data_IF_118252892596
#
_entry.id   IF_118252892596
#
_cell.length_a   1.000
_cell.length_b   1.000
_cell.length_c   1.000
_cell.angle_alpha   90.00
_cell.angle_beta   90.00
_cell.angle_gamma   90.00
#
_symmetry.space_group_name_H-M   'P 1'
#
loop_
_entity.id
_entity.type
_entity.pdbx_description
1 polymer ?
#
# COMPACT_ATOMS: atom_id res chain seq x y z
N UNK A 1 7.61 27.94 -8.45
CA UNK A 1 6.73 27.38 -8.53
C UNK A 1 7.21 25.66 -8.34
N UNK A 2 8.41 25.40 -9.00
CA UNK A 2 8.75 24.20 -9.44
C UNK A 2 9.45 23.17 -8.19
N UNK A 3 10.10 24.13 -7.32
CA UNK A 3 10.99 23.97 -5.95
C UNK A 3 9.79 23.48 -4.63
N UNK A 4 8.65 24.10 -4.95
CA UNK A 4 7.56 23.77 -3.98
C UNK A 4 7.24 22.31 -4.10
N UNK A 5 6.50 22.20 -5.59
CA UNK A 5 6.20 20.75 -6.00
C UNK A 5 7.15 19.57 -5.43
N UNK A 6 8.56 20.00 -5.86
CA UNK A 6 8.88 18.68 -5.75
C UNK A 6 9.49 18.86 -3.86
N UNK A 7 9.17 19.52 -3.01
CA UNK A 7 9.30 19.44 -1.50
C UNK A 7 7.60 19.05 -1.33
N UNK A 8 6.47 19.38 -2.17
CA UNK A 8 5.61 18.52 -1.79
C UNK A 8 6.00 16.58 -2.19
N UNK A 9 5.96 16.10 -3.05
CA UNK A 9 6.71 14.90 -3.80
C UNK A 9 7.58 14.38 -2.69
N UNK A 10 8.75 15.08 -2.81
CA UNK A 10 9.64 14.77 -1.33
C UNK A 10 8.94 14.19 -0.01
N UNK A 11 7.70 14.89 0.71
CA UNK A 11 7.65 14.84 1.82
C UNK A 11 6.33 13.90 1.95
N UNK A 12 5.04 13.59 0.54
CA UNK A 12 4.77 12.49 0.17
C UNK A 12 5.69 11.04 0.43
N UNK A 13 6.93 11.14 -0.38
CA UNK A 13 7.76 10.22 0.01
C UNK A 13 7.88 9.11 1.18
N UNK A 14 8.43 10.27 1.47
CA UNK A 14 8.85 10.07 2.90
C UNK A 14 7.81 9.65 4.28
N UNK A 15 6.37 10.02 4.47
CA UNK A 15 5.21 9.43 4.65
C UNK A 15 4.68 8.35 4.66
N UNK A 16 4.82 8.08 2.90
CA UNK A 16 4.17 6.79 2.30
C UNK A 16 5.20 5.58 2.12
N UNK A 17 6.72 5.94 2.88
CA UNK A 17 7.99 5.06 2.92
C UNK A 17 8.34 5.14 4.15
N UNK A 18 8.15 4.82 4.85
CA UNK A 18 8.93 5.02 5.97
C UNK A 18 10.41 3.64 5.82
N UNK A 19 10.84 4.15 5.02
CA UNK A 19 12.52 2.93 4.75
C UNK A 19 13.48 2.51 4.19
N UNK A 20 13.77 4.13 3.25
CA UNK A 20 14.49 4.72 2.37
C UNK A 20 14.74 5.89 3.00
N UNK A 21 16.09 5.72 3.96
CA UNK A 21 17.02 6.76 4.32
C UNK A 21 18.18 6.30 4.64
N UNK A 22 19.36 6.13 4.22
CA UNK A 22 20.97 6.38 4.40
C UNK A 22 21.30 7.28 2.89
N UNK A 23 21.25 8.47 3.19
CA UNK A 23 22.76 9.24 2.35
C UNK A 23 23.76 9.47 3.17
N UNK A 24 24.11 8.64 2.95
CA UNK A 24 26.13 8.12 3.66
C UNK A 24 26.49 9.54 3.00
N UNK A 25 27.02 10.19 3.67
CA UNK A 25 28.12 11.51 3.56
C UNK A 25 29.51 11.09 2.97
N UNK A 26 29.36 11.43 1.49
CA UNK A 26 31.10 10.74 0.73
C UNK A 26 31.88 11.33 1.28
N UNK A 27 32.81 10.68 1.26
CA UNK A 27 34.20 11.45 2.51
C UNK A 27 34.86 12.51 1.31
N UNK A 28 34.95 13.65 1.51
CA UNK A 28 35.72 14.40 0.95
C UNK A 28 36.84 15.25 1.54
N UNK A 29 38.07 14.86 1.90
CA UNK A 29 39.36 15.63 2.25
C UNK A 29 40.22 14.70 1.89
N UNK A 30 40.66 15.20 0.37
CA UNK A 30 42.20 14.88 0.39
C UNK A 30 42.76 16.25 0.34
N UNK A 31 44.12 16.67 0.87
CA UNK A 31 44.89 18.02 1.38
C UNK A 31 45.50 17.86 2.25
N UNK A 32 46.66 17.20 1.72
CA UNK A 32 48.20 17.04 2.68
C UNK A 32 48.72 18.58 2.90
N UNK A 33 49.32 19.08 3.75
CA UNK A 33 50.11 20.30 3.57
C UNK A 33 50.04 21.15 4.44
N UNK A 34 50.26 21.26 5.92
CA UNK A 34 50.63 21.99 6.78
C UNK A 34 51.30 21.72 7.93
N UNK A 35 52.88 22.03 7.73
CA UNK A 35 53.60 21.71 9.38
C UNK A 35 53.08 22.91 10.02
N UNK A 36 53.34 22.37 11.03
CA UNK A 36 52.79 23.07 12.65
C UNK A 36 53.72 22.77 13.76
N UNK A 37 54.64 23.71 13.74
CA UNK A 37 55.55 23.41 14.69
C UNK A 37 55.24 23.10 16.44
N UNK A 38 55.96 22.15 17.00
CA UNK A 38 55.22 21.82 17.94
C UNK A 38 56.41 22.58 19.36
N UNK A 39 55.84 24.00 19.23
CA UNK A 39 56.34 24.64 21.04
C UNK A 39 55.08 25.13 22.02
N UNK A 40 54.91 24.50 22.68
CA UNK A 40 53.44 24.82 24.11
C UNK A 40 52.96 26.63 24.40
N UNK A 41 51.99 26.00 24.71
CA UNK A 41 51.35 26.71 25.61
C UNK A 41 50.46 26.02 26.50
N UNK A 42 50.22 25.79 27.40
CA UNK A 42 48.78 24.97 28.30
C UNK A 42 48.12 25.67 29.08
N UNK A 43 47.27 26.88 28.24
CA UNK A 43 46.20 27.20 28.62
C UNK A 43 44.70 26.82 28.50
N UNK A 44 44.47 25.66 28.63
CA UNK A 44 43.28 25.13 28.73
C UNK A 44 42.13 25.78 29.83
N UNK A 45 41.32 26.71 28.86
CA UNK A 45 40.10 27.53 29.43
C UNK A 45 39.34 27.83 28.64
N UNK A 46 38.19 27.61 28.35
CA UNK A 46 36.98 27.57 27.62
C UNK A 46 36.51 27.01 26.00
N UNK A 47 36.58 25.68 26.40
CA UNK A 47 35.93 25.02 24.71
C UNK A 47 34.31 24.59 25.24
N UNK A 48 33.71 25.26 25.95
CA UNK A 48 32.35 24.55 26.78
C UNK A 48 31.01 25.32 26.52
N UNK A 49 31.65 26.84 25.63
CA UNK A 49 30.41 27.54 25.45
C UNK A 49 29.70 27.39 23.80
N UNK A 50 30.86 27.20 22.93
CA UNK A 50 30.11 27.11 21.34
C UNK A 50 29.38 25.50 21.26
N UNK A 51 29.12 25.18 21.65
CA UNK A 51 28.52 23.44 21.38
C UNK A 51 26.79 23.92 21.86
N UNK A 52 26.54 24.77 22.22
CA UNK A 52 25.27 25.23 23.29
C UNK A 52 24.68 26.32 22.20
N UNK A 53 25.60 26.90 21.80
CA UNK A 53 25.19 28.16 20.76
C UNK A 53 24.69 27.48 19.24
N UNK A 54 25.34 26.03 18.87
CA UNK A 54 24.78 25.54 17.57
C UNK A 54 23.83 25.02 17.64
N UNK A 55 23.47 24.35 18.66
CA UNK A 55 22.26 23.66 19.64
C UNK A 55 21.00 24.56 19.11
N UNK A 56 21.09 25.62 20.19
CA UNK A 56 20.37 26.88 19.73
C UNK A 56 19.79 27.08 18.81
N UNK A 57 20.46 27.40 17.71
CA UNK A 57 20.82 28.29 16.49
C UNK A 57 19.96 26.89 15.55
N UNK A 58 20.51 25.50 15.81
CA UNK A 58 19.42 24.73 15.11
C UNK A 58 17.88 24.20 15.42
N UNK A 59 17.55 24.52 16.89
CA UNK A 59 16.74 24.31 17.32
C UNK A 59 15.76 25.58 16.47
N UNK A 60 16.04 27.26 16.39
CA UNK A 60 15.77 28.41 16.20
C UNK A 60 15.37 27.91 14.22
N UNK A 61 16.34 27.46 13.58
CA UNK A 61 15.83 27.20 12.14
C UNK A 61 14.68 25.75 12.08
N UNK A 62 14.94 24.96 13.08
CA UNK A 62 14.00 23.95 12.80
C UNK A 62 12.33 24.65 13.12
N UNK A 63 12.05 25.39 14.56
CA UNK A 63 11.21 26.22 14.66
C UNK A 63 10.36 27.02 13.70
N UNK A 64 11.81 27.39 13.02
CA UNK A 64 11.17 28.44 11.53
C UNK A 64 10.52 27.46 10.91
N UNK A 65 11.17 26.28 10.40
CA UNK A 65 10.68 25.27 9.20
C UNK A 65 9.45 25.06 9.02
N UNK A 66 9.00 24.68 10.78
CA UNK A 66 7.86 23.98 11.01
C UNK A 66 6.69 25.35 10.87
N UNK A 67 7.07 26.10 11.39
CA UNK A 67 6.04 27.30 11.08
C UNK A 67 6.13 27.35 9.59
N UNK A 68 6.72 27.62 8.83
CA UNK A 68 6.60 27.56 7.14
C UNK A 68 5.77 26.77 6.77
N UNK A 69 6.21 25.22 7.48
CA UNK A 69 5.19 24.60 6.95
C UNK A 69 3.58 24.55 7.15
N UNK A 70 3.45 24.68 8.47
CA UNK A 70 2.31 25.07 9.01
C UNK A 70 1.63 26.38 8.42
N UNK A 71 2.09 27.09 7.98
CA UNK A 71 1.81 28.76 7.31
C UNK A 71 1.16 28.29 5.66
N UNK A 72 2.17 27.22 4.91
CA UNK A 72 1.53 26.50 3.85
C UNK A 72 0.28 26.06 4.15
N UNK A 73 0.17 25.18 4.78
CA UNK A 73 -0.88 24.03 5.45
C UNK A 73 -2.03 24.86 5.17
N UNK A 74 -2.03 25.94 5.72
CA UNK A 74 -3.08 27.16 6.26
C UNK A 74 -3.75 27.56 5.07
N UNK A 75 -2.70 28.09 4.22
CA UNK A 75 -3.10 28.91 2.82
C UNK A 75 -3.26 27.77 1.59
N UNK A 76 -3.13 26.22 2.17
CA UNK A 76 -3.91 25.41 1.40
C UNK A 76 -4.79 25.01 1.60
N UNK A 77 -5.36 24.84 2.81
CA UNK A 77 -7.03 24.79 3.40
C UNK A 77 -7.46 25.66 2.75
N UNK A 78 -7.42 26.97 2.76
CA UNK A 78 -8.37 28.21 2.54
C UNK A 78 -8.53 28.17 1.11
N UNK A 79 -6.93 27.40 0.13
CA UNK A 79 -7.36 27.41 -0.88
C UNK A 79 -8.55 26.55 -1.25
N UNK A 80 -8.02 25.52 -0.86
CA UNK A 80 -9.51 24.25 -0.61
C UNK A 80 -10.51 25.15 -1.07
N UNK A 81 -11.06 25.28 0.71
CA UNK A 81 -12.37 26.14 0.89
C UNK A 81 -12.53 26.91 0.03
N UNK A 82 -12.12 27.66 -0.77
CA UNK A 82 -12.70 28.91 -1.61
C UNK A 82 -12.80 28.31 -2.78
N UNK A 83 -12.33 27.36 -2.93
CA UNK A 83 -12.45 26.52 -4.29
C UNK A 83 -13.93 25.45 -4.27
N UNK A 84 -14.50 25.15 -2.97
CA UNK A 84 -15.50 24.48 -2.83
C UNK A 84 -16.73 25.92 -2.35
N UNK A 85 -16.22 26.76 -1.94
CA UNK A 85 -17.55 27.28 -2.02
C UNK A 85 -17.76 28.06 -3.63
N UNK A 86 -16.73 28.31 -4.23
CA UNK A 86 -17.41 28.75 -5.93
C UNK A 86 -17.85 27.43 -6.82
N UNK A 87 -17.86 26.13 -6.19
CA UNK A 87 -18.12 24.96 -6.78
C UNK A 87 -19.72 25.22 -5.99
N UNK A 88 -20.38 25.18 -4.92
CA UNK A 88 -21.69 25.62 -4.71
C UNK A 88 -21.78 26.83 -5.23
N UNK A 89 -21.52 27.58 -5.05
CA UNK A 89 -22.11 29.23 -5.94
C UNK A 89 -22.33 28.50 -7.60
N UNK A 90 -21.70 28.28 -8.20
CA UNK A 90 -21.88 27.36 -9.72
C UNK A 90 -22.71 26.05 -9.80
N UNK A 91 -22.98 25.27 -8.87
CA UNK A 91 -24.27 24.64 -8.49
C UNK A 91 -25.16 24.64 -8.71
N UNK A 92 -25.57 26.14 -7.54
CA UNK A 92 -26.87 26.73 -7.98
C UNK A 92 -27.14 27.84 -9.19
N UNK A 93 -25.90 28.16 -10.03
CA UNK A 93 -25.70 28.85 -11.23
C UNK A 93 -26.71 27.70 -11.92
N UNK A 94 -25.54 26.56 -12.03
CA UNK A 94 -26.52 25.29 -12.83
C UNK A 94 -27.93 24.62 -12.77
N UNK A 95 -27.82 25.00 -11.79
CA UNK A 95 -29.73 24.77 -10.91
C UNK A 95 -30.69 25.20 -11.99
N UNK A 96 -30.20 26.83 -11.94
CA UNK A 96 -31.21 27.93 -12.28
C UNK A 96 -31.19 28.05 -13.75
N UNK A 97 -29.81 27.73 -14.34
CA UNK A 97 -29.87 27.69 -16.07
C UNK A 97 -30.11 26.45 -16.36
N UNK A 98 -30.58 25.59 -15.98
CA UNK A 98 -31.31 24.20 -15.95
C UNK A 98 -32.81 24.01 -16.06
N UNK A 99 -33.76 24.59 -15.41
CA UNK A 99 -34.59 25.36 -14.66
C UNK A 99 -35.02 26.27 -15.77
N UNK A 100 -34.18 27.03 -16.84
CA UNK A 100 -34.79 27.91 -17.59
C UNK A 100 -35.27 27.22 -19.01
N UNK A 101 -34.27 26.22 -19.21
CA UNK A 101 -34.31 25.66 -20.11
C UNK A 101 -35.63 24.77 -20.32
N UNK A 102 -36.47 24.58 -19.58
CA UNK A 102 -36.98 23.62 -19.41
C UNK A 102 -38.51 23.36 -19.84
N UNK A 103 -38.90 24.54 -20.96
CA UNK A 103 -40.41 25.03 -20.94
C UNK A 103 -40.44 24.12 -22.84
N UNK A 104 -40.37 23.12 -22.70
CA UNK A 104 -40.57 22.19 -24.05
C UNK A 104 -41.27 20.54 -24.11
N UNK A 105 -42.40 20.40 -24.35
CA UNK A 105 -42.81 18.91 -23.65
C UNK A 105 -41.98 17.86 -23.79
N UNK A 106 -42.61 16.31 -22.80
CA UNK A 106 -42.48 15.37 -23.27
C UNK A 106 -40.97 14.82 -23.43
N UNK A 107 -39.98 15.27 -23.26
CA UNK A 107 -38.87 14.88 -23.14
C UNK A 107 -38.35 15.39 -21.76
N UNK A 108 -39.03 15.97 -20.54
CA UNK A 108 -38.98 16.71 -19.68
C UNK A 108 -39.19 15.82 -18.53
N UNK A 109 -39.23 14.83 -18.12
CA UNK A 109 -39.43 13.83 -17.30
C UNK A 109 -38.44 12.94 -17.07
N UNK A 110 -37.18 12.60 -18.21
CA UNK A 110 -36.10 11.96 -18.39
C UNK A 110 -35.25 13.15 -18.87
N UNK A 111 -35.37 14.31 -18.62
CA UNK A 111 -34.29 15.37 -18.39
C UNK A 111 -34.00 15.94 -17.02
N UNK A 112 -35.44 15.85 -16.76
CA UNK A 112 -35.12 16.45 -14.86
C UNK A 112 -34.46 15.26 -13.94
N UNK A 113 -34.61 13.84 -14.64
CA UNK A 113 -34.13 12.92 -14.25
C UNK A 113 -32.79 12.87 -14.51
N UNK A 114 -32.54 12.88 -15.43
CA UNK A 114 -30.72 13.07 -15.98
C UNK A 114 -29.98 14.44 -15.03
N UNK A 115 -30.74 15.47 -14.94
CA UNK A 115 -30.46 16.78 -14.45
C UNK A 115 -30.12 15.78 -13.01
N UNK A 116 -31.13 15.88 -11.57
CA UNK A 116 -31.22 15.21 -10.68
C UNK A 116 -30.14 14.19 -10.32
N UNK A 117 -29.97 13.41 -11.67
CA UNK A 117 -28.80 12.41 -11.59
C UNK A 117 -27.29 13.09 -11.65
N UNK A 118 -27.43 13.90 -12.41
CA UNK A 118 -25.67 14.04 -12.37
C UNK A 118 -25.52 15.26 -11.71
N UNK A 119 -26.86 16.36 -10.54
CA UNK A 119 -26.27 17.12 -9.89
C UNK A 119 -25.72 16.16 -8.46
N UNK A 120 -26.66 14.90 -8.22
CA UNK A 120 -26.48 14.08 -7.41
C UNK A 120 -24.59 13.67 -7.28
N UNK A 121 -24.48 13.06 -8.62
CA UNK A 121 -23.10 12.20 -9.00
C UNK A 121 -22.03 13.58 -8.95
N UNK A 122 -22.43 15.03 -9.20
CA UNK A 122 -20.95 15.63 -8.76
C UNK A 122 -21.34 15.86 -7.53
N UNK A 123 -22.08 16.28 -6.37
CA UNK A 123 -22.20 16.48 -5.70
C UNK A 123 -21.44 15.38 -4.17
N UNK A 124 -22.07 14.03 -4.95
CA UNK A 124 -20.83 12.84 -4.22
C UNK A 124 -19.61 12.56 -4.64
N UNK A 125 -19.32 13.28 -5.67
CA UNK A 125 -17.52 13.26 -6.00
C UNK A 125 -17.23 14.67 -5.26
N UNK A 126 -17.53 15.57 -5.12
CA UNK A 126 -16.77 16.39 -4.66
C UNK A 126 -16.97 16.51 -2.87
N UNK A 127 -17.93 15.77 -2.45
CA UNK A 127 -17.92 15.36 -0.96
C UNK A 127 -16.90 14.54 -0.64
N UNK A 128 -16.62 13.18 -1.24
CA UNK A 128 -15.47 12.18 -1.68
C UNK A 128 -14.14 13.47 -1.71
N UNK A 129 -14.05 14.35 -2.51
CA UNK A 129 -12.66 14.92 -2.67
C UNK A 129 -12.56 15.75 -1.12
N UNK A 130 -13.33 16.19 -0.83
CA UNK A 130 -13.47 17.23 0.53
C UNK A 130 -12.79 16.47 1.87
N UNK A 131 -13.49 14.61 2.01
CA UNK A 131 -12.81 14.21 2.38
C UNK A 131 -11.58 13.05 2.53
N UNK A 132 -10.94 13.44 0.98
CA UNK A 132 -10.06 12.76 0.85
C UNK A 132 -8.91 13.96 1.45
N UNK A 133 -9.13 14.91 1.24
CA UNK A 133 -8.38 16.33 1.08
C UNK A 133 -8.35 16.51 2.96
N UNK A 134 -9.51 16.39 3.63
CA UNK A 134 -9.61 16.56 5.41
C UNK A 134 -8.35 14.99 5.74
N UNK A 135 -8.64 14.10 5.46
CA UNK A 135 -7.55 12.96 5.17
C UNK A 135 -6.48 13.47 5.11
N UNK A 136 -6.23 13.54 3.68
CA UNK A 136 -4.69 14.20 3.66
C UNK A 136 -4.03 14.95 4.64
N UNK A 137 -4.59 16.26 4.89
CA UNK A 137 -4.55 17.02 5.83
C UNK A 137 -4.34 16.92 7.50
N UNK A 138 -5.01 15.89 7.65
CA UNK A 138 -5.07 15.31 8.99
C UNK A 138 -3.68 13.93 9.35
N UNK A 139 -3.24 13.27 8.24
CA UNK A 139 -2.15 12.88 8.37
C UNK A 139 -0.62 13.76 8.23
N UNK A 140 -0.78 14.54 7.35
CA UNK A 140 0.12 15.64 7.52
C UNK A 140 0.83 15.83 8.43
N UNK A 141 -0.56 16.77 9.71
CA UNK A 141 -0.67 17.21 10.61
C UNK A 141 -0.07 16.40 11.66
N UNK A 142 -0.22 15.13 11.62
CA UNK A 142 0.32 13.85 12.54
C UNK A 142 1.74 13.39 12.22
N UNK A 143 1.67 13.84 11.07
CA UNK A 143 3.32 13.36 10.76
C UNK A 143 4.51 14.48 10.85
N UNK A 144 3.87 15.67 11.08
CA UNK A 144 4.54 16.81 11.51
C UNK A 144 5.11 17.20 12.87
N UNK A 145 3.78 16.64 14.00
CA UNK A 145 3.64 16.48 15.09
C UNK A 145 4.46 15.02 15.90
N UNK A 146 4.41 13.94 14.77
CA UNK A 146 5.21 12.90 15.58
C UNK A 146 6.93 13.19 15.01
N UNK A 147 7.50 13.81 14.30
CA UNK A 147 8.64 14.58 13.73
C UNK A 147 9.27 15.43 14.72
N UNK A 148 8.05 16.56 15.18
CA UNK A 148 8.49 17.42 16.34
C UNK A 148 8.90 17.27 17.64
N UNK A 149 8.31 16.34 17.72
CA UNK A 149 7.80 15.19 19.53
C UNK A 149 9.75 14.41 19.51
N UNK A 150 9.56 13.62 18.49
CA UNK A 150 11.24 13.27 18.38
C UNK A 150 12.52 14.27 18.37
N UNK A 151 12.08 15.53 18.17
CA UNK A 151 13.00 16.15 17.84
C UNK A 151 13.49 16.78 19.23
N UNK A 152 12.24 17.07 19.70
CA UNK A 152 12.58 17.36 21.24
C UNK A 152 13.10 16.43 22.05
N UNK A 153 12.63 15.17 22.21
CA UNK A 153 12.85 14.04 22.74
C UNK A 153 14.62 13.60 22.50
N UNK A 154 15.22 14.10 21.46
CA UNK A 154 16.37 14.05 20.98
C UNK A 154 17.18 15.49 21.64
N UNK A 155 16.55 16.62 22.06
CA UNK A 155 17.19 17.59 22.95
C UNK A 155 17.52 17.64 24.14
N UNK A 156 16.24 16.42 24.46
CA UNK A 156 15.99 16.43 25.84
C UNK A 156 17.37 15.18 26.51
N UNK A 157 17.26 14.07 25.70
CA UNK A 157 18.36 12.99 25.98
C UNK A 157 19.82 13.86 26.05
N UNK A 158 19.95 14.73 25.29
CA UNK A 158 20.97 15.54 25.06
C UNK A 158 22.03 15.83 26.62
N UNK A 159 20.55 16.98 27.00
CA UNK A 159 20.59 17.74 27.77
C UNK A 159 20.85 16.84 29.48
N UNK A 160 20.33 15.42 29.17
CA UNK A 160 20.25 15.20 30.51
C UNK A 160 22.21 14.44 30.34
N UNK A 161 22.85 14.17 29.10
CA UNK A 161 23.84 13.69 29.11
C UNK A 161 24.95 14.59 29.74
N UNK A 162 24.89 15.50 29.78
CA UNK A 162 25.61 16.63 29.76
C UNK A 162 25.94 17.04 31.20
N UNK A 163 24.99 16.31 32.23
CA UNK A 163 25.09 16.78 33.84
C UNK A 163 26.50 16.19 34.18
N UNK A 164 27.41 16.39 34.36
CA UNK A 164 28.69 15.67 35.18
C UNK A 164 27.98 14.76 36.39
N UNK A 165 28.46 13.40 36.09
CA UNK A 165 28.19 12.62 37.46
C UNK A 165 29.67 13.11 38.23
N UNK A 166 29.40 13.83 39.73
CA UNK A 166 29.53 14.18 40.65
C UNK A 166 30.28 12.71 41.12
N UNK A 167 30.86 11.96 40.77
CA UNK A 167 31.29 10.67 41.30
C UNK A 167 31.89 11.13 42.23
N UNK A 168 31.00 11.04 43.68
CA UNK A 168 32.11 11.08 45.06
C UNK A 168 32.41 9.60 45.13
N UNK A 169 33.66 9.03 44.68
CA UNK A 169 34.47 7.91 44.97
C UNK A 169 34.98 7.92 46.20
N UNK A 170 35.08 7.59 47.11
CA UNK A 170 35.35 7.40 48.68
C UNK A 170 35.64 5.47 48.50
N UNK A 171 37.23 4.75 47.84
CA UNK A 171 37.01 4.04 48.01
C UNK A 171 37.56 2.74 49.18
N UNK A 172 36.73 1.70 49.53
CA UNK A 172 36.93 1.24 50.48
C UNK A 172 37.52 -0.08 49.91
N UNK A 173 38.29 -0.75 50.29
CA UNK A 173 38.82 -2.10 49.50
C UNK A 173 38.74 -3.44 50.54
N UNK A 174 38.60 -4.39 49.80
CA UNK A 174 38.28 -5.98 49.86
C UNK A 174 39.05 -6.67 49.11
N UNK A 175 39.63 -7.88 49.98
CA UNK A 175 40.60 -8.67 49.28
C UNK A 175 39.75 -9.86 48.55
N UNK A 176 40.86 -10.68 48.20
CA UNK A 176 39.94 -12.17 46.71
C UNK A 176 40.13 -13.29 46.98
N UNK A 177 38.89 -13.78 47.10
CA UNK A 177 38.96 -15.40 46.85
C UNK A 177 38.71 -16.10 45.89
N UNK A 178 39.78 -17.31 45.77
CA UNK A 178 40.01 -17.48 44.50
C UNK A 178 39.13 -19.14 43.71
N UNK A 179 39.25 -19.82 42.96
CA UNK A 179 37.93 -20.70 41.89
C UNK A 179 38.32 -21.75 42.01
N UNK A 180 37.01 -22.08 42.02
CA UNK A 180 36.78 -24.25 41.57
C UNK A 180 35.54 -24.41 41.00
N UNK A 181 35.80 -25.32 39.84
CA UNK A 181 35.17 -26.46 39.06
C UNK A 181 33.56 -26.01 38.95
N UNK A 182 32.80 -27.33 38.13
CA UNK A 182 32.95 -28.22 36.99
C UNK A 182 31.59 -28.33 36.31
N UNK A 183 32.07 -28.29 35.13
CA UNK A 183 31.38 -29.02 33.98
C UNK A 183 30.73 -30.62 34.24
N UNK A 184 29.48 -30.78 34.05
CA UNK A 184 28.68 -31.33 32.83
C UNK A 184 27.48 -31.11 32.34
N UNK A 185 27.57 -31.06 30.67
CA UNK A 185 27.34 -32.01 29.59
C UNK A 185 26.22 -33.11 30.13
N UNK A 186 24.86 -32.64 29.43
CA UNK A 186 23.76 -33.85 28.70
C UNK A 186 22.50 -32.59 28.32
N UNK A 187 22.11 -32.73 27.17
CA UNK A 187 22.09 -34.40 26.20
C UNK A 187 20.79 -33.61 25.47
N UNK A 188 21.38 -33.97 24.14
CA UNK A 188 20.25 -33.97 22.69
C UNK A 188 19.33 -34.99 22.62
N UNK A 189 18.04 -34.93 22.89
CA UNK A 189 17.09 -35.64 22.23
C UNK A 189 16.30 -35.40 21.14
N UNK A 190 16.93 -35.83 19.94
CA UNK A 190 16.35 -36.16 18.88
C UNK A 190 14.80 -37.12 18.48
N UNK A 191 13.84 -36.31 18.25
CA UNK A 191 12.86 -36.96 17.84
C UNK A 191 12.39 -36.68 16.39
N UNK A 192 12.13 -38.37 16.08
CA UNK A 192 12.00 -39.12 14.86
C UNK A 192 10.78 -38.84 14.19
N UNK A 193 10.33 -38.13 13.11
CA UNK A 193 8.81 -38.24 12.32
C UNK A 193 8.94 -39.69 11.78
N UNK A 194 7.48 -40.11 12.68
CA UNK A 194 6.86 -41.26 11.80
C UNK A 194 6.45 -41.19 10.86
N UNK A 195 6.56 -42.07 10.09
CA UNK A 195 5.89 -41.82 8.58
C UNK A 195 4.19 -42.29 8.61
N UNK A 196 3.40 -41.61 8.76
CA UNK A 196 1.78 -41.89 8.40
C UNK A 196 1.67 -41.75 7.10
N UNK A 197 0.88 -43.48 6.41
CA UNK A 197 0.83 -43.69 5.28
C UNK A 197 -0.72 -43.68 5.26
N UNK A 198 -1.64 -43.09 5.34
CA UNK A 198 -3.07 -43.42 5.19
C UNK A 198 -3.52 -42.96 3.53
N UNK A 199 -3.79 -44.10 2.68
CA UNK A 199 -4.63 -44.23 1.65
C UNK A 199 -5.85 -44.36 1.95
N UNK A 200 -6.62 -43.31 0.96
CA UNK A 200 -8.19 -43.36 1.64
C UNK A 200 -8.37 -43.31 -0.50
N UNK A 201 -9.16 -44.89 -0.33
CA UNK A 201 -10.38 -45.35 -0.65
C UNK A 201 -10.82 -44.66 -2.34
N UNK A 202 -10.89 -45.16 -3.54
CA UNK A 202 -10.88 -44.02 -4.73
C UNK A 202 -12.55 -44.11 -4.61
N UNK A 203 -12.90 -43.08 -4.85
CA UNK A 203 -14.14 -42.40 -4.87
C UNK A 203 -14.73 -42.61 -6.35
N UNK A 204 -16.16 -43.30 -6.73
CA UNK A 204 -16.12 -43.49 -7.83
C UNK A 204 -16.73 -42.59 -8.78
N UNK A 205 -16.61 -42.49 -10.43
CA UNK A 205 -16.81 -41.56 -11.01
C UNK A 205 -18.00 -41.15 -11.44
N UNK A 206 -18.46 -40.01 -11.41
CA UNK A 206 -19.58 -39.29 -11.64
C UNK A 206 -19.43 -38.59 -13.01
N UNK A 207 -20.28 -39.67 -13.50
CA UNK A 207 -20.94 -39.22 -14.74
C UNK A 207 -21.20 -37.70 -15.10
N UNK A 208 -20.03 -37.68 -16.23
CA UNK A 208 -19.93 -36.72 -16.97
C UNK A 208 -21.36 -35.86 -17.90
N UNK A 209 -22.52 -35.30 -17.43
CA UNK A 209 -23.22 -35.11 -18.35
C UNK A 209 -22.80 -34.13 -19.76
N UNK A 210 -23.36 -34.58 -21.26
CA UNK A 210 -22.75 -33.91 -22.36
C UNK A 210 -22.77 -32.35 -22.80
N UNK A 211 -21.52 -31.56 -22.55
CA UNK A 211 -21.54 -30.37 -22.96
C UNK A 211 -22.08 -30.21 -24.02
N UNK A 212 -23.05 -28.74 -24.20
CA UNK A 212 -23.12 -28.35 -25.51
C UNK A 212 -22.04 -27.26 -25.88
N UNK A 213 -21.71 -27.07 -26.92
CA UNK A 213 -20.38 -26.40 -27.30
C UNK A 213 -20.30 -25.17 -27.13
N UNK A 214 -19.36 -24.77 -25.56
CA UNK A 214 -19.20 -23.73 -25.32
C UNK A 214 -18.97 -22.65 -26.34
N UNK A 215 -19.98 -21.24 -26.74
CA UNK A 215 -19.53 -20.31 -27.36
C UNK A 215 -17.87 -19.81 -27.50
N UNK A 216 -17.58 -20.05 -28.09
CA UNK A 216 -15.72 -19.89 -28.57
C UNK A 216 -15.55 -17.95 -27.79
N UNK A 217 -14.75 -17.89 -27.21
CA UNK A 217 -14.66 -16.63 -26.62
C UNK A 217 -13.10 -16.55 -27.42
N UNK A 218 -12.81 -15.48 -28.42
CA UNK A 218 -12.15 -14.93 -29.40
C UNK A 218 -10.72 -14.73 -28.90
N UNK A 219 -10.43 -14.19 -27.60
CA UNK A 219 -9.91 -13.46 -27.22
C UNK A 219 -8.33 -14.15 -26.71
N UNK A 220 -7.20 -13.71 -27.57
CA UNK A 220 -5.70 -13.92 -26.84
C UNK A 220 -5.82 -13.71 -25.29
N UNK A 221 -4.72 -14.04 -24.82
CA UNK A 221 -3.96 -13.84 -23.33
C UNK A 221 -2.89 -12.69 -24.26
N UNK A 222 -2.82 -11.94 -23.17
CA UNK A 222 -1.69 -10.69 -23.30
C UNK A 222 -0.52 -10.59 -23.07
N UNK A 223 -0.22 -12.43 -22.11
CA UNK A 223 0.90 -12.76 -21.95
C UNK A 223 1.05 -13.89 -22.81
N UNK A 224 2.20 -14.64 -22.32
CA UNK A 224 2.16 -16.26 -23.00
C UNK A 224 2.14 -16.87 -21.65
N UNK A 225 1.50 -17.77 -21.29
CA UNK A 225 1.02 -18.55 -20.13
C UNK A 225 2.30 -19.56 -19.73
N UNK A 226 2.73 -19.60 -20.86
CA UNK A 226 4.38 -20.98 -20.53
C UNK A 226 5.45 -20.81 -19.77
N UNK A 227 5.43 -18.99 -19.64
CA UNK A 227 6.95 -18.31 -18.73
C UNK A 227 6.42 -17.97 -17.36
N UNK A 228 4.76 -18.65 -16.92
CA UNK A 228 4.00 -18.09 -15.75
C UNK A 228 4.51 -19.66 -14.81
N UNK A 229 4.59 -19.29 -13.83
CA UNK A 229 4.53 -19.96 -12.35
C UNK A 229 3.38 -19.66 -11.71
N UNK A 230 2.14 -20.96 -11.25
CA UNK A 230 1.13 -20.83 -10.70
C UNK A 230 1.09 -21.18 -9.08
N UNK A 231 0.90 -20.42 -8.44
CA UNK A 231 0.55 -20.40 -7.11
C UNK A 231 -0.78 -20.66 -6.77
N UNK A 232 -1.17 -22.06 -6.91
CA UNK A 232 -2.52 -22.65 -6.52
C UNK A 232 -2.99 -23.46 -8.10
N UNK A 233 -3.79 -23.81 -8.14
CA UNK A 233 -4.26 -24.28 -9.56
C UNK A 233 -3.58 -23.31 -10.98
N UNK A 234 -3.30 -24.48 -11.58
CA UNK A 234 -3.04 -24.78 -12.90
C UNK A 234 -4.41 -24.09 -14.02
N UNK A 235 -4.45 -23.20 -14.23
CA UNK A 235 -5.92 -22.56 -15.28
C UNK A 235 -5.46 -22.38 -16.42
N UNK A 236 -3.97 -22.51 -17.38
CA UNK A 236 -3.38 -21.87 -18.41
C UNK A 236 -4.27 -23.15 -19.61
N UNK A 237 -4.48 -24.18 -19.47
CA UNK A 237 -5.55 -25.01 -19.87
C UNK A 237 -6.77 -25.21 -20.04
N UNK A 238 -7.36 -24.55 -19.10
CA UNK A 238 -8.72 -24.14 -19.33
C UNK A 238 -9.23 -23.35 -20.61
N UNK A 239 -10.71 -23.56 -20.87
CA UNK A 239 -11.03 -23.15 -22.27
C UNK A 239 -11.26 -21.37 -21.56
N UNK A 240 -11.25 -20.78 -22.66
CA UNK A 240 -11.25 -19.08 -22.61
C UNK A 240 -12.58 -18.73 -23.12
N UNK A 241 -13.82 -18.93 -22.24
CA UNK A 241 -15.02 -18.92 -22.33
C UNK A 241 -15.49 -17.51 -22.39
N UNK A 242 -14.84 -16.59 -21.39
CA UNK A 242 -15.31 -15.07 -20.62
C UNK A 242 -14.53 -14.04 -21.54
N UNK A 243 -14.89 -13.03 -21.73
CA UNK A 243 -14.36 -11.89 -22.45
C UNK A 243 -14.36 -10.76 -21.17
N UNK A 244 -13.31 -10.45 -21.04
CA UNK A 244 -12.79 -9.30 -19.90
C UNK A 244 -12.44 -8.44 -20.49
N UNK A 245 -12.71 -7.42 -19.88
CA UNK A 245 -12.16 -6.18 -19.83
C UNK A 245 -12.00 -5.99 -18.19
N UNK A 246 -10.44 -5.39 -18.24
CA UNK A 246 -10.02 -5.31 -16.96
C UNK A 246 -9.31 -3.86 -16.57
N UNK A 247 -9.41 -2.95 -15.69
CA UNK A 247 -8.40 -1.64 -15.60
C UNK A 247 -8.74 -1.53 -13.75
N UNK A 248 -7.55 -0.33 -13.59
CA UNK A 248 -8.04 0.07 -12.19
C UNK A 248 -8.70 1.96 -12.25
N UNK A 249 -9.73 2.24 -11.97
CA UNK A 249 -10.24 3.50 -11.89
C UNK A 249 -10.68 3.37 -10.33
N UNK A 250 -10.33 4.62 -10.09
CA UNK A 250 -11.23 5.22 -8.51
C UNK A 250 -10.85 4.24 -7.35
N UNK A 251 -9.54 3.79 -7.22
CA UNK A 251 -9.43 3.23 -6.39
C UNK A 251 -9.95 1.49 -6.53
N UNK A 252 -10.96 0.95 -7.66
CA UNK A 252 -11.09 -0.17 -7.56
C UNK A 252 -10.41 -0.88 -9.09
N UNK A 253 -10.07 -2.07 -8.96
CA UNK A 253 -10.57 -3.29 -9.75
C UNK A 253 -11.65 -3.42 -10.56
N UNK A 254 -11.79 -3.37 -11.71
CA UNK A 254 -12.26 -3.49 -12.67
C UNK A 254 -12.70 -4.52 -13.29
N UNK A 255 -13.65 -5.77 -13.11
CA UNK A 255 -13.76 -6.91 -13.63
C UNK A 255 -14.54 -6.97 -14.51
N UNK A 256 -14.62 -6.35 -15.30
CA UNK A 256 -16.29 -6.37 -16.51
C UNK A 256 -16.32 -7.90 -17.83
N UNK A 257 -16.70 -8.87 -16.69
CA UNK A 257 -16.71 -10.35 -17.96
C UNK A 257 -18.13 -10.65 -17.98
N UNK A 258 -18.14 -10.90 -19.24
CA UNK A 258 -20.07 -11.36 -19.50
C UNK A 258 -20.32 -13.13 -18.88
N UNK A 259 -19.35 -13.59 -17.97
CA UNK A 259 -19.46 -14.54 -16.78
C UNK A 259 -20.03 -14.28 -15.35
N UNK A 260 -20.40 -13.18 -15.31
CA UNK A 260 -20.60 -12.73 -14.15
C UNK A 260 -22.25 -13.27 -13.36
N UNK A 261 -23.11 -13.47 -14.20
CA UNK A 261 -24.52 -14.12 -13.84
C UNK A 261 -24.57 -15.41 -14.34
N UNK A 262 -23.67 -15.95 -14.92
CA UNK A 262 -23.50 -17.31 -16.06
C UNK A 262 -23.03 -18.06 -15.26
N UNK A 263 -21.79 -18.41 -14.47
CA UNK A 263 -21.27 -19.17 -13.76
C UNK A 263 -22.54 -19.67 -12.82
N UNK A 264 -22.14 -21.47 -12.47
CA UNK A 264 -23.22 -21.76 -11.28
C UNK A 264 -22.75 -21.35 -9.79
N UNK A 265 -23.47 -21.17 -9.27
CA UNK A 265 -22.95 -21.10 -7.44
C UNK A 265 -22.86 -22.74 -7.39
N UNK A 266 -22.31 -22.70 -6.38
CA UNK A 266 -22.23 -24.73 -5.73
C UNK A 266 -22.34 -24.30 -3.93
N UNK A 267 -23.02 -23.30 -3.67
CA UNK A 267 -23.46 -23.13 -2.03
C UNK A 267 -22.41 -22.21 -0.92
N UNK A 268 -21.21 -22.20 -2.16
CA UNK A 268 -20.09 -21.75 -1.39
C UNK A 268 -20.57 -20.25 -1.19
N UNK A 269 -20.53 -19.76 0.27
CA UNK A 269 -20.67 -18.33 0.78
C UNK A 269 -19.62 -17.51 0.68
N UNK A 270 -18.95 -16.39 0.43
CA UNK A 270 -18.82 -15.31 1.08
C UNK A 270 -18.61 -14.99 2.35
N UNK A 271 -17.55 -14.08 3.16
CA UNK A 271 -17.89 -14.09 4.38
C UNK A 271 -18.58 -13.09 4.75
N UNK A 272 -19.65 -12.32 3.71
CA UNK A 272 -20.92 -11.37 4.21
C UNK A 272 -22.07 -12.18 3.73
N UNK A 273 -22.10 -13.60 3.13
CA UNK A 273 -23.17 -14.68 2.92
C UNK A 273 -23.39 -14.86 1.37
N UNK A 274 -23.04 -13.57 0.46
CA UNK A 274 -23.29 -14.27 -0.97
C UNK A 274 -22.68 -15.44 -1.42
N UNK A 275 -23.46 -15.98 -2.84
CA UNK A 275 -23.03 -16.78 -3.17
C UNK A 275 -21.78 -16.15 -4.23
N UNK A 276 -20.62 -17.45 -3.53
CA UNK A 276 -19.31 -17.49 -5.09
C UNK A 276 -19.33 -18.11 -6.11
N UNK A 277 -19.56 -17.19 -7.27
CA UNK A 277 -19.56 -18.10 -8.43
C UNK A 277 -18.25 -17.56 -9.27
N UNK A 278 -16.64 -17.15 -8.93
CA UNK A 278 -15.77 -17.23 -9.66
C UNK A 278 -14.25 -16.86 -8.58
N UNK A 279 -13.22 -16.68 -8.93
CA UNK A 279 -11.90 -16.26 -8.30
C UNK A 279 -11.73 -15.34 -9.88
N UNK A 280 -10.89 -13.91 -8.86
CA UNK A 280 -9.82 -12.64 -9.13
C UNK A 280 -8.80 -13.54 -9.36
N UNK A 281 -7.77 -13.60 -10.76
CA UNK A 281 -6.39 -13.91 -10.66
C UNK A 281 -5.76 -12.41 -10.90
N UNK A 282 -4.19 -12.39 -10.72
CA UNK A 282 -3.71 -11.49 -10.67
C UNK A 282 -1.97 -12.56 -11.39
N UNK A 283 -1.56 -11.94 -12.15
CA UNK A 283 -0.38 -12.45 -12.84
C UNK A 283 0.53 -11.33 -12.69
N UNK A 284 2.02 -11.55 -11.01
CA UNK A 284 2.65 -10.02 -11.26
C UNK A 284 4.32 -10.53 -11.17
N UNK A 285 5.03 -9.89 -11.84
CA UNK A 285 6.75 -10.23 -11.63
C UNK A 285 7.31 -10.32 -10.04
N UNK A 286 7.20 -11.34 -9.68
CA UNK A 286 7.68 -11.74 -8.33
C UNK A 286 8.82 -12.15 -8.19
N UNK A 287 10.09 -11.10 -7.32
CA UNK A 287 11.38 -11.80 -7.56
C UNK A 287 11.95 -12.42 -9.17
N UNK A 288 11.49 -11.58 -9.89
CA UNK A 288 12.08 -11.66 -11.13
C UNK A 288 11.39 -12.51 -12.50
N UNK A 289 10.40 -13.51 -11.58
CA UNK A 289 9.66 -14.22 -12.42
C UNK A 289 8.13 -14.03 -12.56
N UNK A 290 7.36 -14.38 -13.53
CA UNK A 290 6.12 -14.26 -13.69
C UNK A 290 5.51 -15.30 -12.66
N UNK A 291 4.31 -14.61 -12.04
CA UNK A 291 3.84 -15.80 -11.20
C UNK A 291 2.47 -15.34 -11.00
N UNK A 292 1.39 -16.61 -11.03
CA UNK A 292 0.00 -15.97 -11.02
C UNK A 292 -0.53 -16.78 -9.66
N UNK A 293 -0.79 -16.28 -9.09
CA UNK A 293 -2.47 -16.57 -8.00
C UNK A 293 -3.45 -15.89 -7.67
N UNK A 294 -5.07 -16.83 -7.14
CA UNK A 294 -5.56 -16.18 -6.88
C UNK A 294 -6.12 -15.24 -5.75
N UNK A 295 -6.62 -13.91 -5.81
CA UNK A 295 -6.12 -12.70 -4.70
C UNK A 295 -8.13 -12.51 -4.59
N UNK A 296 -9.02 -12.85 -5.18
CA UNK A 296 -10.48 -12.88 -4.32
C UNK A 296 -10.98 -13.45 -4.92
N UNK A 297 -12.85 -13.91 -4.34
CA UNK A 297 -13.59 -14.62 -4.13
C UNK A 297 -14.77 -13.59 -5.05
N UNK A 298 -15.33 -13.85 -6.21
CA UNK A 298 -15.80 -13.24 -6.65
C UNK A 298 -17.95 -13.93 -6.18
N UNK A 299 -18.46 -12.72 -6.22
CA UNK A 299 -19.85 -13.17 -5.86
C UNK A 299 -20.81 -13.20 -7.15
N UNK A 300 -21.87 -13.41 -7.53
CA UNK A 300 -22.76 -13.88 -8.47
C UNK A 300 -23.18 -12.01 -8.99
N UNK A 301 -22.73 -11.72 -10.37
CA UNK A 301 -22.69 -10.27 -11.03
C UNK A 301 -21.93 -9.74 -9.98
N UNK A 302 -20.26 -9.76 -9.19
CA UNK A 302 -19.77 -9.10 -8.82
C UNK A 302 -18.71 -8.60 -10.15
N UNK A 303 -18.39 -7.48 -10.56
CA UNK A 303 -17.58 -6.86 -11.71
C UNK A 303 -16.41 -6.06 -11.40
N UNK A 304 -16.29 -5.57 -9.84
CA UNK A 304 -15.51 -5.07 -9.24
C UNK A 304 -14.80 -5.29 -7.97
N UNK A 305 -13.62 -4.92 -7.67
CA UNK A 305 -13.02 -5.17 -5.74
C UNK A 305 -12.72 -3.79 -5.60
N UNK A 306 -11.82 -3.63 -4.16
CA UNK A 306 -11.48 -2.59 -3.75
C UNK A 306 -9.90 -3.19 -4.44
N UNK A 307 -9.14 -1.87 -4.98
CA UNK A 307 -7.73 -2.44 -5.70
C UNK A 307 -6.91 -2.96 -4.37
N UNK A 308 -7.00 -2.26 -3.49
CA UNK A 308 -6.22 -3.12 -2.30
C UNK A 308 -6.24 -4.21 -2.17
N UNK A 309 -7.30 -5.14 -2.63
CA UNK A 309 -7.36 -6.57 -2.47
C UNK A 309 -6.17 -7.34 -3.33
N UNK A 310 -5.24 -5.97 -4.53
CA UNK A 310 -4.16 -6.63 -5.37
C UNK A 310 -3.40 -6.84 -4.45
N UNK A 311 -2.97 -7.79 -3.72
CA UNK A 311 -2.26 -7.83 -2.58
C UNK A 311 -1.33 -9.07 -2.09
N UNK A 312 0.30 -8.89 -1.62
CA UNK A 312 0.59 -10.11 -0.79
C UNK A 312 -0.38 -11.16 0.61
N UNK A 313 -1.03 -9.99 0.92
CA UNK A 313 -1.56 -10.95 2.26
C UNK A 313 -3.06 -10.80 1.72
N UNK A 314 -3.78 -10.78 0.70
CA UNK A 314 -4.73 -11.25 -0.12
C UNK A 314 -4.79 -12.61 -0.60
N UNK A 315 -3.46 -12.59 -1.65
CA UNK A 315 -3.23 -13.51 -2.56
C UNK A 315 -2.71 -15.20 -1.50
N UNK A 316 -2.34 -14.85 -0.25
CA UNK A 316 -2.22 -15.77 0.76
C UNK A 316 -1.32 -16.72 0.20
N UNK A 317 -0.49 -16.47 -0.55
CA UNK A 317 0.42 -17.81 -1.40
C UNK A 317 2.13 -17.52 -0.74
N UNK A 318 2.80 -18.52 -0.28
CA UNK A 318 3.85 -18.82 0.26
C UNK A 318 5.17 -17.83 -0.45
N UNK A 319 4.85 -17.76 -1.39
CA UNK A 319 6.22 -17.24 -2.77
C UNK A 319 5.91 -15.68 -2.72
N UNK A 320 4.79 -15.27 -2.51
CA UNK A 320 4.11 -13.84 -2.44
C UNK A 320 4.81 -13.28 -1.64
N UNK A 321 5.40 -12.27 -1.26
CA UNK A 321 5.69 -11.40 -0.03
C UNK A 321 4.42 -10.81 0.40
N UNK A 322 4.30 -10.70 2.26
CA UNK A 322 2.91 -10.48 2.57
C UNK A 322 3.03 -8.74 2.29
N UNK A 323 3.60 -8.08 2.03
CA UNK A 323 3.73 -6.58 2.06
C UNK A 323 3.84 -6.57 0.35
N UNK A 324 3.87 -7.18 -0.52
CA UNK A 324 3.92 -6.56 -1.66
C UNK A 324 2.53 -6.28 -2.50
N UNK A 325 3.13 -5.37 -2.95
CA UNK A 325 1.58 -4.24 -4.04
C UNK A 325 2.13 -4.33 -4.79
N UNK A 326 1.41 -4.15 -5.73
CA UNK A 326 1.95 -3.53 -7.72
C UNK A 326 2.44 -2.16 -7.18
N UNK A 327 3.55 -1.49 -7.86
CA UNK A 327 3.74 -0.38 -7.65
C UNK A 327 3.20 0.95 -8.78
N UNK A 328 2.82 2.30 -8.85
CA UNK A 328 2.70 2.89 -9.79
C UNK A 328 3.39 2.19 -11.22
N UNK A 329 2.94 2.56 -12.48
CA UNK A 329 3.70 1.99 -13.55
C UNK A 329 3.44 0.25 -13.88
N UNK A 330 3.82 -0.30 -12.59
CA UNK A 330 3.91 -1.32 -12.35
C UNK A 330 3.17 -2.35 -14.16
N UNK A 331 2.90 -3.10 -14.24
CA UNK A 331 2.78 -3.78 -15.52
C UNK A 331 2.02 -5.32 -14.48
N UNK A 332 0.81 -5.61 -14.40
CA UNK A 332 0.53 -6.89 -13.71
C UNK A 332 -1.01 -7.33 -15.10
N UNK A 333 -1.08 -8.39 -14.85
CA UNK A 333 -2.29 -9.10 -15.63
C UNK A 333 -3.22 -9.57 -15.08
N UNK A 334 -4.93 -9.70 -15.42
CA UNK A 334 -5.43 -10.11 -14.55
C UNK A 334 -7.00 -10.90 -15.71
N UNK A 335 -7.40 -11.41 -14.51
CA UNK A 335 -7.92 -12.54 -15.10
C UNK A 335 -9.51 -12.93 -14.12
N UNK A 336 -10.56 -13.40 -14.28
CA UNK A 336 -11.61 -14.61 -13.96
C UNK A 336 -11.51 -15.90 -14.37
N UNK A 337 -11.90 -16.65 -13.54
CA UNK A 337 -12.34 -17.88 -13.63
C UNK A 337 -13.15 -18.61 -12.72
N UNK A 338 -13.88 -19.64 -12.69
CA UNK A 338 -14.25 -20.37 -12.16
C UNK A 338 -13.74 -20.67 -11.21
N UNK A 339 -14.39 -21.03 -9.78
CA UNK A 339 -14.11 -21.44 -8.16
C UNK A 339 -12.59 -22.18 -8.24
N UNK A 340 -11.37 -22.19 -8.25
CA UNK A 340 -10.31 -22.85 -8.10
C UNK A 340 -9.29 -22.65 -6.98
N UNK A 341 -9.82 -21.13 -6.05
CA UNK A 341 -8.70 -20.87 -5.08
C UNK A 341 -8.53 -22.19 -3.84
N UNK A 342 -9.48 -23.17 -3.88
CA UNK A 342 -9.35 -23.74 -3.03
C UNK A 342 -9.66 -25.40 -3.27
N UNK A 343 -10.28 -25.99 -2.47
CA UNK A 343 -10.74 -27.19 -3.49
C UNK A 343 -12.35 -27.26 -4.08
N UNK A 344 -12.94 -26.05 -3.69
CA UNK A 344 -14.23 -25.85 -4.38
C UNK A 344 -14.15 -25.62 -6.10
N UNK A 345 -15.29 -26.35 -6.45
CA UNK A 345 -15.23 -25.91 -8.05
C UNK A 345 -16.79 -25.67 -8.00
N UNK A 346 -16.60 -25.39 -9.55
CA UNK A 346 -18.33 -24.63 -9.98
C UNK A 346 -18.16 -25.38 -11.45
N UNK A 347 -17.25 -24.76 -12.38
CA UNK A 347 -16.74 -24.65 -13.49
C UNK A 347 -15.25 -25.16 -14.00
N UNK A 348 -14.37 -25.72 -15.21
CA UNK A 348 -13.26 -24.94 -15.59
C UNK A 348 -12.88 -24.44 -16.74
N UNK A 349 -13.43 -22.79 -16.56
CA UNK A 349 -13.49 -22.61 -17.33
C UNK A 349 -12.80 -20.69 -16.69
N UNK A 350 -12.10 -19.60 -18.07
CA UNK A 350 -11.61 -19.01 -17.74
C UNK A 350 -12.11 -17.71 -18.53
N UNK A 351 -11.33 -16.38 -18.31
CA UNK A 351 -11.53 -15.02 -19.15
C UNK A 351 -9.94 -15.86 -19.82
N UNK A 352 -9.77 -14.01 -20.90
CA UNK A 352 -8.37 -13.87 -21.08
C UNK A 352 -7.51 -13.39 -20.16
N UNK A 353 -6.41 -13.64 -19.85
CA UNK A 353 -5.16 -12.67 -18.93
C UNK A 353 -4.86 -11.24 -19.71
N UNK A 354 -5.75 -10.27 -19.05
CA UNK A 354 -5.47 -8.54 -19.77
C UNK A 354 -4.47 -8.26 -19.05
N UNK A 355 -3.45 -7.14 -19.86
CA UNK A 355 -2.14 -6.48 -19.31
C UNK A 355 -3.39 -5.23 -18.84
N UNK A 356 -2.60 -4.95 -17.40
CA UNK A 356 -3.10 -3.65 -16.75
C UNK A 356 -1.64 -2.90 -16.04
N UNK A 357 -1.78 -1.85 -16.59
CA UNK A 357 -1.03 -0.86 -15.93
C UNK A 357 -0.95 -0.39 -14.88
N UNK A 358 -0.63 -0.15 -13.30
CA UNK A 358 -0.88 0.15 -12.18
C UNK A 358 -0.94 1.40 -12.45
N UNK A 359 -2.02 2.21 -11.81
CA UNK A 359 -2.19 3.89 -11.52
C UNK A 359 -1.37 4.40 -10.68
#
# INVERSE_FOLDING_TARGET
MKFRFFLLIFLLSITLFPGVSTVSAADETSGSMFDIDASGDNSATVAGSESSEASDKLARRMSKFEQSIIKGLDKFEKSVQKLSQKLDENTDSIASVLAAASTGSDSQEQYESQKVSIGNSLKNLFNSLKDLIKTVVKVVKTAISDVSQKVQDIAKDKQDKKKPETSNSKKAAEPPTKPGQTKPAQQQSQTKPAKQTSQAKPAKPQTAKTSTPAPKSSGKDDIDLSQVAWDGHDIRNWPVTSNLSAGVVGGKVNLKHDKANTWPDVGKKASDGGPVTGNAWVIAKINGQWRAATWEWLRKGQQSKAATSIAGDHVKRGTWPKDWRPSPGETIYIAVSGLCRDKTRNVSERSQFKKVVWP
#
